data_IF_832313856005
#
_entry.id   IF_832313856005
#
_cell.length_a   1.000
_cell.length_b   1.000
_cell.length_c   1.000
_cell.angle_alpha   90.00
_cell.angle_beta   90.00
_cell.angle_gamma   90.00
#
_symmetry.space_group_name_H-M   'P 1'
#
loop_
_entity.id
_entity.type
_entity.pdbx_description
1 polymer ?
#
# COMPACT_ATOMS: atom_id res chain seq x y z
N UNK A 1 -14.68 -17.70 10.06
CA UNK A 1 -13.82 -16.75 9.41
C UNK A 1 -12.59 -16.10 10.78
N UNK A 2 -11.39 -16.39 10.32
CA UNK A 2 -10.12 -15.89 11.42
C UNK A 2 -10.03 -14.33 11.01
N UNK A 3 -10.34 -14.06 12.84
CA UNK A 3 -10.24 -12.40 12.29
C UNK A 3 -8.63 -12.03 12.68
N UNK A 4 -8.20 -11.95 11.42
CA UNK A 4 -6.65 -11.49 11.70
C UNK A 4 -5.77 -9.98 11.71
N UNK A 5 -5.42 -10.00 13.55
CA UNK A 5 -5.45 -9.30 14.18
C UNK A 5 -3.79 -8.62 13.34
N UNK A 6 -3.83 -6.99 12.66
CA UNK A 6 -2.71 -6.42 12.34
C UNK A 6 -1.88 -6.23 14.03
N UNK A 7 -0.50 -6.95 14.55
CA UNK A 7 0.24 -7.02 15.41
C UNK A 7 1.61 -5.38 15.04
N UNK A 8 1.00 -4.41 15.92
CA UNK A 8 1.56 -3.24 15.63
C UNK A 8 3.56 -3.53 16.08
N UNK A 9 4.28 -2.27 15.30
CA UNK A 9 5.15 -2.13 15.59
C UNK A 9 6.20 -0.85 15.75
N UNK A 10 6.27 -0.82 16.68
CA UNK A 10 7.14 0.54 17.51
C UNK A 10 7.98 1.43 16.17
N UNK A 11 8.98 0.93 15.58
CA UNK A 11 9.14 1.23 14.09
C UNK A 11 8.95 1.43 13.37
N UNK A 12 7.45 2.01 13.18
CA UNK A 12 6.47 1.83 12.18
C UNK A 12 5.59 2.97 12.04
N UNK A 13 5.48 4.03 13.35
CA UNK A 13 4.72 5.23 13.34
C UNK A 13 3.50 4.57 14.15
N UNK A 14 2.38 5.67 13.92
CA UNK A 14 1.20 5.82 14.82
C UNK A 14 0.53 6.38 13.46
N UNK A 15 -0.39 5.96 13.34
CA UNK A 15 -1.73 6.55 11.92
C UNK A 15 -2.88 6.93 13.18
N UNK A 16 -3.64 7.66 12.69
CA UNK A 16 -4.65 8.42 13.38
C UNK A 16 -5.51 9.57 12.60
N UNK A 17 -6.96 9.19 12.71
CA UNK A 17 -7.93 10.46 12.27
C UNK A 17 -8.09 11.72 13.17
N UNK A 18 -8.18 12.38 12.51
CA UNK A 18 -8.73 14.10 13.45
C UNK A 18 -8.63 15.08 11.99
N UNK A 19 -10.60 15.08 12.23
CA UNK A 19 -11.02 16.04 11.47
C UNK A 19 -10.69 15.96 9.78
N UNK A 20 -11.32 14.37 10.04
CA UNK A 20 -11.46 14.39 8.35
C UNK A 20 -9.38 13.98 7.61
N UNK A 21 -8.60 14.10 8.55
CA UNK A 21 -7.50 13.96 7.90
C UNK A 21 -6.56 13.10 8.61
N UNK A 22 -6.29 12.40 7.70
CA UNK A 22 -5.27 11.49 8.03
C UNK A 22 -4.01 12.09 8.74
N UNK A 23 -3.31 11.33 9.67
CA UNK A 23 -1.83 11.55 9.74
C UNK A 23 -0.96 10.28 10.10
N UNK A 24 0.37 10.59 9.94
CA UNK A 24 1.13 9.26 10.20
C UNK A 24 2.29 9.80 10.63
N UNK A 25 2.91 9.40 11.93
CA UNK A 25 4.15 9.98 12.82
C UNK A 25 4.61 8.89 13.40
N UNK A 26 6.32 9.22 13.31
CA UNK A 26 6.96 9.39 13.65
C UNK A 26 7.92 9.62 14.64
N UNK A 27 8.37 8.92 16.04
CA UNK A 27 8.82 10.13 16.77
C UNK A 27 7.97 11.70 17.06
N UNK A 28 7.14 11.79 16.97
CA UNK A 28 6.09 12.81 16.74
C UNK A 28 6.56 14.08 16.03
N UNK A 29 7.09 13.22 14.78
CA UNK A 29 7.18 14.05 13.14
C UNK A 29 6.14 13.24 12.74
N UNK A 30 5.38 14.25 11.95
CA UNK A 30 4.41 14.09 11.12
C UNK A 30 5.10 13.72 9.46
N UNK A 31 4.87 12.55 9.06
CA UNK A 31 5.01 12.42 7.78
C UNK A 31 4.39 12.76 6.49
N UNK A 32 2.95 12.27 7.14
CA UNK A 32 1.57 12.10 6.25
C UNK A 32 0.38 13.60 7.34
N UNK A 33 -0.08 14.08 6.08
CA UNK A 33 -1.45 14.74 6.32
C UNK A 33 -2.36 14.62 5.06
N UNK A 34 -3.27 13.72 4.95
CA UNK A 34 -4.04 13.65 3.62
C UNK A 34 -5.13 13.92 4.29
N UNK A 35 -6.36 14.56 3.37
CA UNK A 35 -7.73 14.74 3.52
C UNK A 35 -8.24 14.06 3.37
N UNK A 36 -8.97 12.50 4.01
CA UNK A 36 -9.76 11.41 3.45
C UNK A 36 -10.78 11.64 2.45
N UNK A 37 -10.88 12.90 2.32
CA UNK A 37 -12.05 13.19 1.10
C UNK A 37 -11.52 12.94 -0.30
N UNK A 38 -10.13 13.13 -0.28
CA UNK A 38 -9.36 13.19 -1.66
C UNK A 38 -8.53 12.11 -2.11
N UNK A 39 -8.90 11.22 -0.94
CA UNK A 39 -8.58 9.38 -1.51
C UNK A 39 -9.72 8.96 -2.18
N UNK A 40 -9.15 7.90 -3.25
CA UNK A 40 -9.74 7.93 -4.62
C UNK A 40 -9.66 6.12 -4.77
N UNK A 41 -8.43 5.60 -4.34
CA UNK A 41 -8.51 3.98 -3.78
C UNK A 41 -7.33 4.11 -2.64
N UNK A 42 -7.69 2.67 -1.84
CA UNK A 42 -7.11 2.56 -0.87
C UNK A 42 -6.88 1.17 -1.03
N UNK A 43 -5.67 0.81 -0.87
CA UNK A 43 -5.25 -0.59 -1.56
C UNK A 43 -4.03 -0.88 -0.46
N UNK A 44 -3.28 -2.33 -0.45
CA UNK A 44 -2.63 -2.77 -0.03
C UNK A 44 -1.63 -3.52 -0.60
N UNK A 45 -0.45 -4.36 -0.25
CA UNK A 45 0.88 -4.93 -1.42
C UNK A 45 2.17 -5.32 -0.18
N UNK A 46 2.45 -6.68 -0.77
CA UNK A 46 3.61 -6.94 0.37
C UNK A 46 4.76 -6.67 -0.46
N UNK A 47 6.12 -7.21 -0.08
CA UNK A 47 7.06 -6.71 -0.92
C UNK A 47 8.01 -8.37 -1.22
N UNK A 48 8.65 -8.81 -2.23
CA UNK A 48 9.09 -10.14 -1.80
C UNK A 48 10.74 -10.41 -0.54
N UNK A 49 10.55 -8.70 0.49
CA UNK A 49 11.54 -9.59 1.25
C UNK A 49 11.41 -9.58 2.79
N UNK A 50 10.64 -10.44 2.68
CA UNK A 50 9.66 -10.94 4.31
C UNK A 50 10.24 -11.50 5.40
N UNK A 51 11.75 -11.35 5.14
CA UNK A 51 12.25 -12.15 5.50
C UNK A 51 12.77 -10.64 7.34
N UNK A 52 12.79 -9.53 6.45
CA UNK A 52 13.93 -8.54 7.11
C UNK A 52 13.32 -7.22 7.17
N UNK A 53 12.05 -6.81 7.79
CA UNK A 53 11.43 -5.03 8.18
C UNK A 53 10.46 -4.75 7.29
N UNK A 54 9.23 -4.49 7.62
CA UNK A 54 8.34 -3.81 7.11
C UNK A 54 7.83 -4.10 5.73
N UNK A 55 7.64 -5.42 5.11
CA UNK A 55 6.90 -5.85 4.27
C UNK A 55 5.96 -5.88 3.77
N UNK A 56 4.96 -5.02 4.47
CA UNK A 56 3.42 -4.96 4.17
C UNK A 56 2.99 -3.55 4.66
N UNK A 57 2.24 -2.93 3.38
CA UNK A 57 2.23 -1.55 3.27
C UNK A 57 0.69 -1.57 3.12
N UNK A 58 0.00 -0.03 3.54
CA UNK A 58 -1.27 0.34 3.26
C UNK A 58 -0.80 1.23 2.23
N UNK A 59 -1.85 1.41 1.65
CA UNK A 59 -1.69 2.42 0.41
C UNK A 59 -2.76 3.59 -0.12
N UNK A 60 -2.46 4.93 0.16
CA UNK A 60 -3.33 5.66 -0.05
C UNK A 60 -3.19 6.99 -1.29
N UNK A 61 -4.09 6.15 -2.60
CA UNK A 61 -3.72 6.82 -3.47
C UNK A 61 -4.98 7.90 -3.53
N UNK A 62 -4.42 9.21 -4.03
CA UNK A 62 -5.26 10.51 -4.67
C UNK A 62 -5.29 10.56 -6.09
N UNK A 63 -6.06 11.60 -6.00
CA UNK A 63 -6.74 12.12 -7.60
C UNK A 63 -4.97 12.52 -8.48
N UNK A 64 -4.88 12.53 -9.67
CA UNK A 64 -3.68 12.75 -10.18
C UNK A 64 -2.36 11.85 -10.10
N UNK A 65 -2.90 10.49 -9.25
CA UNK A 65 -1.69 9.37 -9.43
C UNK A 65 -0.75 9.91 -7.84
N UNK A 66 -1.17 10.85 -7.17
CA UNK A 66 -0.10 10.97 -5.59
C UNK A 66 -0.76 9.89 -4.92
N UNK A 67 0.76 9.05 -4.35
CA UNK A 67 0.47 7.73 -3.71
C UNK A 67 1.43 7.97 -2.71
N UNK A 68 0.44 7.70 -0.99
CA UNK A 68 1.07 7.83 0.04
C UNK A 68 1.06 6.39 0.73
N UNK A 69 2.47 5.54 1.03
CA UNK A 69 2.35 4.08 1.12
C UNK A 69 2.51 4.24 2.83
N UNK A 70 2.04 3.52 4.17
CA UNK A 70 2.16 3.18 5.24
C UNK A 70 2.38 2.21 5.93
N UNK A 71 3.01 1.84 6.40
CA UNK A 71 3.01 0.75 6.87
C UNK A 71 2.25 0.14 7.58
N UNK A 72 1.63 -1.52 7.31
CA UNK A 72 0.48 -2.16 7.71
C UNK A 72 0.56 -2.12 9.51
N UNK A 73 1.86 -2.21 10.11
CA UNK A 73 2.32 -2.53 11.24
C UNK A 73 1.94 -1.13 12.35
N UNK A 74 1.78 -0.22 11.20
CA UNK A 74 1.50 1.29 12.24
C UNK A 74 0.80 1.11 13.26
N UNK A 75 0.96 1.50 14.09
CA UNK A 75 0.08 1.82 15.65
C UNK A 75 -1.56 2.68 15.37
N UNK A 76 -2.20 1.67 15.76
CA UNK A 76 -3.43 2.18 15.18
C UNK A 76 -4.15 2.45 13.74
N UNK A 77 -3.10 1.33 13.34
CA UNK A 77 -3.70 0.97 11.41
C UNK A 77 -5.06 0.29 11.39
N UNK A 78 -5.35 -0.91 12.08
CA UNK A 78 -6.60 -1.34 12.62
C UNK A 78 -8.00 -0.35 12.65
N UNK A 79 -7.61 0.22 13.69
CA UNK A 79 -8.67 1.51 14.24
C UNK A 79 -8.71 2.65 12.91
N UNK A 80 -7.69 2.97 12.34
CA UNK A 80 -7.48 3.84 11.20
C UNK A 80 -8.93 3.00 9.97
N UNK A 81 -8.58 1.42 9.77
CA UNK A 81 -9.24 1.09 8.96
C UNK A 81 -10.52 1.43 8.72
N UNK A 82 -10.88 0.64 10.07
CA UNK A 82 -12.54 0.41 11.14
C UNK A 82 -13.25 2.38 10.46
N UNK A 83 -12.50 3.17 11.18
CA UNK A 83 -12.86 4.46 11.17
C UNK A 83 -12.86 5.33 9.46
N UNK A 84 -11.98 4.85 8.15
CA UNK A 84 -12.55 5.18 7.35
C UNK A 84 -13.78 4.09 6.48
N UNK A 85 -13.76 2.58 7.24
CA UNK A 85 -14.83 2.09 6.90
C UNK A 85 -16.16 2.81 7.28
N UNK A 86 -16.12 3.04 8.25
CA UNK A 86 -17.79 4.02 8.47
C UNK A 86 -18.05 5.24 7.73
N UNK A 87 -16.49 5.82 7.50
CA UNK A 87 -16.76 7.17 6.42
C UNK A 87 -17.18 6.58 5.60
N UNK A 88 -16.90 5.60 4.82
CA UNK A 88 -17.16 5.34 3.14
C UNK A 88 -18.41 4.51 2.74
N UNK A 89 -18.82 4.30 4.03
CA UNK A 89 -19.78 2.98 4.27
C UNK A 89 -19.68 2.02 3.50
N UNK A 90 -18.34 1.07 3.42
CA UNK A 90 -17.84 -0.17 2.97
C UNK A 90 -17.23 -0.98 4.11
N UNK A 91 -16.73 -2.03 4.39
CA UNK A 91 -16.04 -2.64 5.19
C UNK A 91 -15.17 -2.75 4.60
N UNK A 92 -13.73 -1.69 4.60
CA UNK A 92 -12.59 -1.68 4.54
C UNK A 92 -11.59 -3.03 5.29
N UNK A 93 -10.76 -3.97 4.77
CA UNK A 93 -10.12 -5.03 5.67
C UNK A 93 -8.81 -5.06 4.76
N UNK A 94 -7.62 -5.42 5.55
CA UNK A 94 -6.78 -5.75 4.85
C UNK A 94 -6.48 -7.45 5.23
N UNK A 95 -5.81 -7.99 4.29
CA UNK A 95 -6.10 -9.12 3.41
C UNK A 95 -4.74 -9.62 3.85
N UNK A 96 -3.71 -9.45 3.26
CA UNK A 96 -2.20 -9.77 3.07
C UNK A 96 -1.01 -10.10 3.76
N UNK A 97 -1.74 -10.09 5.29
CA UNK A 97 -1.12 -10.38 6.63
C UNK A 97 -0.10 -11.68 6.56
N UNK A 98 0.28 -12.63 5.81
CA UNK A 98 0.19 -13.73 5.56
C UNK A 98 0.48 -14.35 4.56
N UNK A 99 0.97 -13.35 3.44
CA UNK A 99 1.53 -12.90 2.09
C UNK A 99 2.85 -13.67 1.93
N UNK A 100 3.81 -14.71 1.52
CA UNK A 100 4.95 -14.88 2.12
C UNK A 100 5.28 -14.34 0.46
N UNK A 101 4.90 -14.04 -0.56
CA UNK A 101 4.94 -14.10 -2.17
C UNK A 101 4.54 -12.19 -2.48
N UNK A 102 5.47 -11.43 -3.27
CA UNK A 102 4.60 -10.08 -3.91
C UNK A 102 3.11 -10.16 -4.20
N UNK A 103 2.33 -9.71 -3.76
CA UNK A 103 0.55 -9.78 -3.50
C UNK A 103 0.42 -7.85 -3.46
N UNK A 104 -0.80 -7.56 -4.19
CA UNK A 104 -1.25 -6.26 -4.19
C UNK A 104 -2.78 -6.68 -4.00
N UNK A 105 -3.47 -5.71 -3.30
CA UNK A 105 -5.06 -5.69 -3.84
C UNK A 105 -5.11 -4.33 -3.42
N UNK A 106 -6.40 -3.95 -3.90
CA UNK A 106 -7.36 -2.94 -4.03
C UNK A 106 -8.37 -3.09 -2.62
N UNK A 107 -8.71 -2.56 -1.52
CA UNK A 107 -9.71 -2.58 -0.43
C UNK A 107 -11.17 -1.68 -1.01
N UNK A 108 -10.07 -0.19 -1.45
CA UNK A 108 -11.65 0.10 -1.84
C UNK A 108 -11.18 1.48 -3.00
N UNK A 109 -11.81 1.75 -3.96
CA UNK A 109 -13.63 1.53 -3.63
C UNK A 109 -14.04 0.24 -4.41
N UNK A 110 -15.69 0.12 -3.96
CA UNK A 110 -16.20 -1.15 -4.13
C UNK A 110 -16.26 -2.00 -5.53
N UNK A 111 -15.64 -1.30 -6.37
CA UNK A 111 -16.30 -1.98 -7.90
C UNK A 111 -14.45 -2.16 -8.30
N UNK A 112 -13.61 -1.74 -7.19
CA UNK A 112 -11.72 -2.33 -7.73
C UNK A 112 -11.55 -3.00 -5.98
N UNK A 113 -12.72 -3.38 -5.41
CA UNK A 113 -12.51 -4.46 -3.86
C UNK A 113 -11.69 -5.44 -4.60
N UNK A 114 -10.90 -6.39 -4.13
CA UNK A 114 -10.36 -7.72 -4.44
C UNK A 114 -10.05 -7.29 -5.89
N UNK A 115 -9.60 -6.52 -6.92
CA UNK A 115 -8.80 -6.34 -7.89
C UNK A 115 -6.55 -6.17 -7.26
N UNK A 116 -5.70 -6.60 -8.24
CA UNK A 116 -4.37 -6.00 -8.00
C UNK A 116 -4.28 -4.41 -8.33
N UNK A 117 -3.71 -4.33 -7.29
CA UNK A 117 -3.37 -2.44 -7.19
C UNK A 117 -2.51 -2.21 -7.91
N UNK A 118 -1.17 -3.08 -8.26
CA UNK A 118 0.24 -3.27 -8.68
C UNK A 118 0.21 -4.22 -10.11
N UNK A 119 1.16 -4.22 -10.97
CA UNK A 119 1.10 -5.19 -12.03
C UNK A 119 3.21 -4.64 -11.90
N UNK A 120 3.83 -6.23 -11.95
CA UNK A 120 5.39 -6.20 -11.83
C UNK A 120 5.44 -5.93 -13.71
N UNK A 121 6.04 -4.81 -13.82
CA UNK A 121 6.49 -4.66 -15.19
C UNK A 121 7.90 -4.95 -15.74
N UNK A 122 8.63 -5.66 -16.18
CA UNK A 122 9.88 -5.45 -16.41
C UNK A 122 10.17 -4.22 -16.99
N UNK A 123 11.21 -3.43 -16.49
CA UNK A 123 11.88 -2.22 -17.43
C UNK A 123 13.23 -2.64 -18.09
N UNK A 124 12.62 -2.43 -19.21
CA UNK A 124 14.13 -2.56 -20.33
C UNK A 124 14.78 -1.89 -19.96
N UNK A 125 15.80 -1.91 -19.55
CA UNK A 125 17.67 -1.82 -19.23
C UNK A 125 17.97 -0.62 -20.13
N UNK A 126 17.62 0.77 -19.74
CA UNK A 126 18.54 1.53 -20.37
C UNK A 126 19.43 1.84 -20.78
N UNK A 127 20.58 1.17 -19.57
CA UNK A 127 22.14 0.77 -18.73
C UNK A 127 22.69 -0.61 -19.45
N UNK A 128 24.10 -0.28 -19.95
CA UNK A 128 24.57 -1.47 -20.31
C UNK A 128 24.96 -2.46 -19.18
N UNK A 129 25.17 -1.59 -17.71
CA UNK A 129 25.35 -2.62 -16.99
C UNK A 129 24.25 -3.50 -16.56
N UNK A 130 22.60 -2.92 -16.93
CA UNK A 130 21.93 -4.41 -16.42
C UNK A 130 21.73 -5.33 -17.24
N UNK A 131 22.14 -4.62 -18.61
CA UNK A 131 22.31 -5.75 -20.02
C UNK A 131 23.05 -6.85 -19.61
N UNK A 132 24.38 -6.30 -19.14
CA UNK A 132 25.43 -7.49 -18.27
C UNK A 132 24.83 -8.41 -17.14
N UNK A 133 24.22 -7.47 -16.28
CA UNK A 133 23.79 -8.08 -15.11
C UNK A 133 22.65 -9.56 -15.87
N UNK A 134 22.17 -8.63 -16.89
CA UNK A 134 20.78 -10.22 -17.17
C UNK A 134 21.10 -10.97 -17.54
N UNK A 135 22.61 -10.66 -18.60
CA UNK A 135 23.35 -11.77 -19.24
C UNK A 135 24.06 -12.91 -18.16
N UNK A 136 24.22 -12.15 -17.10
CA UNK A 136 24.99 -13.28 -16.20
C UNK A 136 23.80 -13.71 -15.42
N UNK A 137 22.30 -13.62 -15.43
CA UNK A 137 21.34 -14.73 -14.89
C UNK A 137 21.09 -13.95 -13.56
N UNK A 138 21.01 -11.99 -13.14
CA UNK A 138 20.65 -11.65 -12.18
C UNK A 138 19.34 -11.15 -12.37
N UNK A 139 18.64 -11.28 -13.01
CA UNK A 139 17.19 -11.21 -13.57
C UNK A 139 17.08 -9.43 -14.21
N UNK A 140 15.96 -9.08 -14.52
CA UNK A 140 15.49 -7.88 -15.07
C UNK A 140 15.22 -6.80 -13.75
N UNK A 141 15.59 -5.77 -13.81
CA UNK A 141 14.29 -5.06 -12.44
C UNK A 141 13.23 -4.81 -12.68
N UNK A 142 12.65 -4.84 -12.12
CA UNK A 142 11.07 -5.09 -11.73
C UNK A 142 10.34 -3.76 -11.50
N UNK A 143 9.29 -3.68 -12.11
CA UNK A 143 8.69 -2.13 -11.37
C UNK A 143 7.42 -2.64 -10.94
N UNK A 144 6.89 -1.66 -9.98
CA UNK A 144 5.30 -1.64 -9.84
C UNK A 144 4.83 -0.89 -10.40
N UNK A 145 3.89 -0.83 -11.28
CA UNK A 145 2.82 -0.14 -12.15
C UNK A 145 1.57 -0.31 -11.69
N UNK A 146 0.91 1.23 -11.35
CA UNK A 146 -0.14 0.53 -10.96
C UNK A 146 -1.54 -0.12 -12.20
N UNK A 147 -2.36 -0.81 -12.17
CA UNK A 147 -3.25 -1.31 -12.87
C UNK A 147 -3.70 -0.58 -13.70
N UNK A 148 -4.72 -0.82 -15.32
CA UNK A 148 -5.23 0.20 -16.15
C UNK A 148 -6.66 0.50 -14.77
N UNK A 149 -7.15 -0.38 -14.36
CA UNK A 149 -8.78 -0.14 -13.48
C UNK A 149 -8.50 0.54 -12.80
N UNK A 150 -7.27 0.57 -11.44
CA UNK A 150 -6.64 2.02 -10.45
C UNK A 150 -6.39 3.11 -11.70
N UNK A 151 -5.84 2.99 -12.66
CA UNK A 151 -5.22 4.56 -13.33
C UNK A 151 -6.88 5.02 -13.86
N UNK A 152 -7.46 4.56 -14.12
CA UNK A 152 -9.01 5.12 -15.06
C UNK A 152 -10.17 5.51 -13.67
N UNK A 153 -9.16 5.39 -12.33
CA UNK A 153 -10.39 5.47 -11.31
C UNK A 153 -9.78 6.75 -10.80
N UNK A 154 -8.27 7.45 -11.15
CA UNK A 154 -7.59 8.59 -10.49
C UNK A 154 -7.70 9.57 -11.70
N UNK A 155 -8.37 9.38 -12.73
CA UNK A 155 -8.46 9.81 -13.66
C UNK A 155 -9.69 11.24 -13.88
#
# INVERSE_FOLDING_TARGET
MNDQTIIPRDDTGKVFIKNNILFWTIADNTLLEINIADVQVIGEYTTMHAVYRNDWFIVFLLKGEETYQVSAYAQGMQGLLAEISEIVGTGIRATLSLATDFKSNVMWPANLAGQELYELKIIESKSWFDRFRARLGFGSPLELVLTDGVKKQLL
#
